data_IF_115187910098
#
_entry.id   IF_115187910098
#
_cell.length_a   1.000
_cell.length_b   1.000
_cell.length_c   1.000
_cell.angle_alpha   90.00
_cell.angle_beta   90.00
_cell.angle_gamma   90.00
#
_symmetry.space_group_name_H-M   'P 1'
#
loop_
_entity.id
_entity.type
_entity.pdbx_description
1 polymer ?
#
# COMPACT_ATOMS: atom_id res chain seq x y z
N UNK A 1 -9.81 16.59 -7.55
CA UNK A 1 -10.64 15.44 -8.21
C UNK A 1 -9.90 14.35 -8.72
N UNK A 2 -10.54 13.38 -8.47
CA UNK A 2 -10.02 11.97 -8.87
C UNK A 2 -11.23 11.66 -10.20
N UNK A 3 -10.90 10.61 -11.20
CA UNK A 3 -11.99 10.46 -12.29
C UNK A 3 -13.14 9.95 -11.75
N UNK A 4 -14.53 10.28 -12.16
CA UNK A 4 -15.47 9.38 -11.91
C UNK A 4 -15.21 8.30 -12.44
N UNK A 5 -15.66 7.02 -11.62
CA UNK A 5 -16.00 5.75 -12.31
C UNK A 5 -17.13 5.48 -12.97
N UNK A 6 -16.80 5.09 -14.13
CA UNK A 6 -18.46 4.97 -15.02
C UNK A 6 -18.40 2.92 -14.88
N UNK A 7 -19.71 2.51 -14.45
CA UNK A 7 -19.85 1.04 -14.46
C UNK A 7 -19.82 0.51 -16.09
N UNK A 8 -19.45 -0.79 -16.45
CA UNK A 8 -19.97 -1.04 -17.83
C UNK A 8 -20.92 -0.40 -18.68
N UNK A 9 -21.71 -0.28 -17.91
CA UNK A 9 -23.02 0.58 -18.37
C UNK A 9 -23.16 2.02 -18.65
N UNK A 10 -22.20 2.60 -18.31
CA UNK A 10 -21.89 4.32 -18.82
C UNK A 10 -22.39 5.00 -18.08
N UNK A 11 -23.07 4.58 -16.42
CA UNK A 11 -23.43 4.94 -15.03
C UNK A 11 -22.41 5.62 -14.16
N UNK A 12 -22.57 6.79 -13.67
CA UNK A 12 -21.66 7.20 -12.06
C UNK A 12 -21.52 5.84 -11.45
N UNK A 13 -20.62 5.02 -11.18
CA UNK A 13 -20.57 4.30 -10.05
C UNK A 13 -20.72 5.29 -8.67
N UNK A 14 -22.44 4.66 -8.25
CA UNK A 14 -22.85 5.27 -7.06
C UNK A 14 -22.45 4.84 -5.76
N UNK A 15 -21.22 4.10 -6.01
CA UNK A 15 -20.84 2.95 -4.94
C UNK A 15 -20.63 4.23 -3.64
N UNK A 16 -21.88 4.25 -3.05
CA UNK A 16 -21.53 4.81 -1.27
C UNK A 16 -21.23 3.69 -0.52
N UNK A 17 -20.31 3.94 0.19
CA UNK A 17 -19.42 2.79 0.55
C UNK A 17 -19.25 1.61 0.38
N UNK A 18 -17.83 1.44 -0.45
CA UNK A 18 -17.47 0.25 -0.95
C UNK A 18 -17.80 -1.11 -0.06
N UNK A 19 -18.43 -1.82 -0.53
CA UNK A 19 -18.81 -2.94 -0.23
C UNK A 19 -18.04 -4.04 -0.42
N UNK A 20 -16.99 -4.66 0.62
CA UNK A 20 -16.25 -5.36 0.48
C UNK A 20 -16.69 -6.83 -0.17
N UNK A 21 -18.02 -7.28 -0.55
CA UNK A 21 -18.60 -8.35 -1.31
C UNK A 21 -18.12 -7.95 -2.51
N UNK A 22 -18.11 -6.82 -3.43
CA UNK A 22 -17.99 -7.28 -4.60
C UNK A 22 -16.62 -6.08 -5.04
N UNK A 23 -15.37 -6.76 -4.02
CA UNK A 23 -13.97 -6.47 -4.47
C UNK A 23 -13.56 -7.29 -5.75
N UNK A 24 -13.55 -8.42 -6.27
CA UNK A 24 -13.19 -8.85 -7.21
C UNK A 24 -13.97 -8.90 -8.63
N UNK A 25 -15.02 -7.53 -8.10
CA UNK A 25 -15.68 -7.06 -9.19
C UNK A 25 -15.37 -5.17 -10.15
N UNK A 26 -14.50 -5.20 -9.30
CA UNK A 26 -13.82 -3.63 -9.51
C UNK A 26 -12.66 -3.94 -11.35
N UNK A 27 -12.89 -2.89 -11.66
CA UNK A 27 -12.16 -3.14 -13.33
C UNK A 27 -10.85 -2.58 -13.12
N UNK A 28 -10.08 -2.81 -14.20
CA UNK A 28 -9.15 -3.20 -14.32
C UNK A 28 -8.56 -0.98 -14.52
N UNK A 29 -7.51 -0.48 -13.74
CA UNK A 29 -7.51 0.52 -14.01
C UNK A 29 -7.35 1.31 -15.13
N UNK A 30 -7.05 0.57 -16.57
CA UNK A 30 -6.89 0.98 -17.88
C UNK A 30 -8.52 1.46 -18.20
N UNK A 31 -9.10 0.48 -18.08
CA UNK A 31 -10.91 0.40 -18.31
C UNK A 31 -11.35 1.70 -18.03
N UNK A 32 -10.74 2.78 -16.80
CA UNK A 32 -11.31 3.73 -16.69
C UNK A 32 -10.38 4.91 -16.37
N UNK A 33 -9.17 4.67 -16.30
CA UNK A 33 -8.00 5.79 -16.95
C UNK A 33 -7.57 5.82 -17.64
N UNK A 34 -6.81 7.33 -18.05
CA UNK A 34 -6.27 7.34 -19.41
C UNK A 34 -4.65 6.87 -19.57
N UNK A 35 -4.19 6.26 -20.62
CA UNK A 35 -2.95 5.85 -20.63
C UNK A 35 -1.62 7.33 -20.14
N UNK A 36 -1.83 8.61 -20.32
CA UNK A 36 -1.54 9.55 -20.01
C UNK A 36 -1.32 9.58 -18.53
N UNK A 37 -2.48 9.35 -17.12
CA UNK A 37 -2.89 9.23 -16.34
C UNK A 37 -2.15 8.84 -15.53
N UNK A 38 -2.31 7.15 -15.92
CA UNK A 38 -1.15 6.18 -15.38
C UNK A 38 0.21 6.25 -15.62
N UNK A 39 0.55 6.79 -16.38
CA UNK A 39 2.13 7.21 -17.27
C UNK A 39 2.23 8.16 -16.10
N UNK A 40 1.73 9.30 -15.89
CA UNK A 40 1.98 10.80 -15.07
C UNK A 40 1.80 10.14 -13.48
N UNK A 41 1.00 8.86 -13.26
CA UNK A 41 0.67 8.62 -11.86
C UNK A 41 2.44 7.67 -11.24
N UNK A 42 2.46 7.00 -12.13
CA UNK A 42 3.69 5.99 -11.78
C UNK A 42 5.09 6.63 -12.01
N UNK A 43 4.96 8.06 -12.90
CA UNK A 43 6.16 8.77 -12.57
C UNK A 43 6.49 9.06 -11.14
N UNK A 44 5.81 9.19 -10.56
CA UNK A 44 5.88 9.91 -9.55
C UNK A 44 7.31 8.94 -8.41
N UNK A 45 7.01 7.86 -8.63
CA UNK A 45 7.54 6.63 -8.17
C UNK A 45 9.15 6.49 -8.75
N UNK A 46 9.27 7.25 -9.77
CA UNK A 46 10.86 7.22 -10.59
C UNK A 46 12.14 7.74 -9.43
N UNK A 47 11.36 7.85 -8.35
CA UNK A 47 12.71 8.23 -7.19
C UNK A 47 12.68 7.43 -5.97
N UNK A 48 11.78 6.03 -6.63
CA UNK A 48 11.88 5.18 -5.51
C UNK A 48 10.46 5.05 -4.35
N UNK A 49 10.08 3.87 -4.50
CA UNK A 49 9.05 3.43 -3.60
C UNK A 49 9.31 2.87 -2.22
N UNK A 50 8.71 3.08 -1.41
CA UNK A 50 8.86 2.49 0.08
C UNK A 50 7.16 2.31 0.63
N UNK A 51 7.43 1.30 2.09
CA UNK A 51 6.19 0.62 2.26
C UNK A 51 6.79 0.44 3.78
N UNK A 52 5.25 0.90 4.81
CA UNK A 52 5.51 0.21 6.01
C UNK A 52 5.24 -1.23 6.07
N UNK A 53 5.81 -1.71 7.36
CA UNK A 53 5.64 -3.34 7.82
C UNK A 53 5.26 -3.27 9.35
N UNK A 54 4.13 -4.13 9.80
CA UNK A 54 4.16 -4.25 10.79
C UNK A 54 5.40 -4.87 11.16
N UNK A 55 6.31 -4.99 11.88
CA UNK A 55 7.33 -5.71 12.22
C UNK A 55 7.26 -7.01 12.32
N UNK A 56 6.23 -7.74 13.45
CA UNK A 56 5.93 -8.89 13.71
C UNK A 56 5.75 -9.35 12.88
N UNK A 57 4.95 -9.37 11.36
CA UNK A 57 4.34 -9.43 10.80
C UNK A 57 5.39 -9.80 9.26
N UNK A 58 6.05 -9.66 9.25
CA UNK A 58 7.11 -8.97 8.59
C UNK A 58 8.30 -9.70 8.82
N UNK A 59 8.84 -10.33 9.91
CA UNK A 59 9.24 -10.91 10.40
C UNK A 59 8.33 -12.76 10.35
N UNK A 60 7.34 -12.84 10.27
CA UNK A 60 6.60 -14.04 10.41
C UNK A 60 6.36 -14.75 8.98
N UNK A 61 5.43 -13.40 8.56
CA UNK A 61 5.36 -14.19 7.13
C UNK A 61 6.06 -13.36 5.71
N UNK A 62 6.24 -12.37 6.01
CA UNK A 62 6.93 -11.83 4.61
C UNK A 62 6.71 -10.85 3.98
N UNK A 63 7.33 -9.98 3.33
CA UNK A 63 6.85 -8.58 2.90
C UNK A 63 5.84 -8.56 1.81
N UNK A 64 5.44 -10.00 1.54
CA UNK A 64 3.92 -9.77 0.63
C UNK A 64 2.65 -10.67 1.04
N UNK A 65 1.47 -10.18 0.73
CA UNK A 65 0.20 -10.61 0.95
C UNK A 65 -0.03 -11.66 0.10
N UNK A 66 -0.48 -12.60 0.43
CA UNK A 66 -0.69 -14.32 -0.62
C UNK A 66 -1.03 -13.92 -2.29
N UNK A 67 -1.23 -13.32 -2.47
CA UNK A 67 -1.43 -12.81 -3.95
C UNK A 67 -0.26 -12.63 -4.57
N UNK A 68 1.28 -12.06 -4.07
CA UNK A 68 2.21 -11.80 -3.99
C UNK A 68 2.39 -10.34 -3.81
N UNK A 69 1.14 -9.04 -4.07
CA UNK A 69 1.30 -8.07 -4.64
C UNK A 69 1.51 -7.14 -3.18
N UNK A 70 2.14 -6.03 -3.39
CA UNK A 70 2.35 -5.08 -2.34
C UNK A 70 1.88 -3.66 -2.03
N UNK A 71 1.26 -2.85 -1.61
CA UNK A 71 0.92 -1.29 -2.07
C UNK A 71 2.58 -0.55 -1.64
N UNK A 72 2.89 0.18 -2.07
CA UNK A 72 3.56 1.40 -1.84
C UNK A 72 3.56 2.81 -2.29
N UNK A 73 4.51 3.73 -1.68
CA UNK A 73 4.56 5.19 -1.89
C UNK A 73 5.39 5.20 -2.18
N UNK A 74 5.21 6.71 -3.05
CA UNK A 74 6.72 7.49 -3.28
C UNK A 74 7.30 7.79 -1.94
N UNK A 75 9.00 7.26 -2.36
CA UNK A 75 9.32 7.41 -1.03
C UNK A 75 9.56 8.86 0.33
N UNK A 76 9.35 9.85 -0.98
CA UNK A 76 9.43 11.39 -0.39
C UNK A 76 8.12 11.72 -0.04
N UNK A 77 6.99 11.34 -0.51
CA UNK A 77 5.66 11.19 0.43
C UNK A 77 5.74 10.81 1.39
N UNK A 78 6.43 9.32 1.52
CA UNK A 78 5.85 8.65 2.68
C UNK A 78 6.99 9.13 4.11
N UNK A 79 8.30 10.35 3.40
CA UNK A 79 9.13 10.54 4.58
C UNK A 79 7.74 11.86 4.97
N UNK A 80 7.44 12.35 4.03
CA UNK A 80 6.51 13.44 4.60
C UNK A 80 5.48 12.79 5.40
N UNK A 81 5.02 12.02 5.16
CA UNK A 81 4.05 11.34 6.17
C UNK A 81 4.40 10.77 7.72
N UNK A 82 5.52 10.49 7.44
CA UNK A 82 5.91 9.94 9.09
C UNK A 82 6.53 10.74 9.66
N UNK A 83 7.13 12.17 8.92
CA UNK A 83 7.89 13.17 9.77
C UNK A 83 6.43 14.33 9.95
N UNK A 84 5.30 14.62 9.55
CA UNK A 84 4.14 15.05 9.84
C UNK A 84 3.57 14.14 11.04
N UNK A 85 3.22 12.35 10.81
CA UNK A 85 2.88 11.72 11.96
C UNK A 85 3.83 12.38 13.21
N UNK A 86 4.95 12.49 13.35
CA UNK A 86 5.86 12.98 14.47
C UNK A 86 5.80 11.54 15.29
N UNK A 87 5.92 10.19 15.00
CA UNK A 87 5.29 9.34 15.97
C UNK A 87 3.97 8.83 16.25
N UNK A 88 3.00 10.11 16.43
CA UNK A 88 1.97 10.25 16.76
C UNK A 88 1.26 8.44 16.17
N UNK A 89 0.96 7.85 16.55
CA UNK A 89 0.15 6.46 15.91
C UNK A 89 -0.89 6.85 15.74
N UNK A 90 -1.97 7.39 16.06
CA UNK A 90 -2.96 7.71 15.88
C UNK A 90 -2.89 8.91 14.48
N UNK A 91 -1.91 9.34 14.40
CA UNK A 91 -2.21 10.42 13.29
C UNK A 91 -1.55 10.06 11.98
N UNK A 92 -0.91 8.75 12.37
CA UNK A 92 -0.04 7.77 11.23
C UNK A 92 -1.15 7.04 10.16
N UNK A 93 -2.36 6.78 10.88
CA UNK A 93 -3.32 5.70 10.78
C UNK A 93 -4.16 6.89 9.89
N UNK A 94 -4.40 7.97 10.69
CA UNK A 94 -5.47 8.84 9.79
C UNK A 94 -4.98 9.15 8.30
N UNK A 95 -3.14 9.34 8.20
CA UNK A 95 -2.85 9.69 7.03
C UNK A 95 -2.07 8.94 6.15
N UNK A 96 -2.29 7.65 6.63
CA UNK A 96 -2.27 6.56 5.76
C UNK A 96 -3.45 5.99 5.50
N UNK A 97 -4.75 6.13 5.76
CA UNK A 97 -6.10 5.96 5.48
C UNK A 97 -6.65 4.69 6.34
N UNK A 98 -5.97 4.01 7.37
CA UNK A 98 -6.03 2.79 8.16
C UNK A 98 -7.14 3.20 9.10
N UNK A 99 -7.99 1.91 9.72
CA UNK A 99 -8.69 2.36 10.88
C UNK A 99 -8.15 3.00 11.82
N UNK A 100 -8.55 3.49 12.98
CA UNK A 100 -8.10 3.94 13.87
C UNK A 100 -7.77 2.20 15.02
N UNK A 101 -6.33 1.88 15.68
CA UNK A 101 -6.10 1.02 16.34
C UNK A 101 -5.53 0.02 15.68
N UNK A 102 -5.82 0.14 13.85
CA UNK A 102 -4.92 -0.46 12.96
C UNK A 102 -3.39 -1.14 13.41
N UNK A 103 -2.77 -0.31 13.91
CA UNK A 103 -1.63 0.11 14.18
C UNK A 103 -1.27 -0.47 16.04
N UNK A 104 -2.24 -0.99 16.15
CA UNK A 104 -2.03 -1.22 18.09
C UNK A 104 -2.14 -2.43 18.22
N UNK A 105 -1.63 -3.38 19.34
CA UNK A 105 -1.88 -4.47 19.83
C UNK A 105 -3.27 -4.42 20.60
N UNK A 106 -3.91 -5.83 21.16
CA UNK A 106 -5.18 -6.21 21.65
C UNK A 106 -5.02 -5.22 23.08
N UNK A 107 -3.68 -4.66 23.98
CA UNK A 107 -3.91 -4.09 24.92
C UNK A 107 -3.90 -2.84 24.79
N UNK A 108 -3.76 -2.28 23.25
CA UNK A 108 -3.89 -0.47 22.81
C UNK A 108 -2.46 -0.33 22.88
N UNK A 109 -1.36 -1.01 22.88
CA UNK A 109 -0.36 -0.46 22.50
C UNK A 109 0.71 -0.11 21.05
N UNK A 110 0.83 0.77 21.12
CA UNK A 110 1.10 0.91 19.80
C UNK A 110 2.67 -0.83 18.94
N UNK A 111 2.53 -0.81 17.70
CA UNK A 111 3.24 -1.66 17.02
C UNK A 111 4.41 -1.14 16.84
N UNK A 112 5.11 -1.88 16.82
CA UNK A 112 6.78 -1.77 16.53
C UNK A 112 6.42 -1.89 14.48
N UNK A 113 7.09 -1.04 13.89
CA UNK A 113 6.81 -1.10 12.24
C UNK A 113 8.05 -0.85 11.83
N UNK A 114 8.45 -1.39 10.78
CA UNK A 114 9.91 -1.35 9.94
C UNK A 114 9.35 -0.71 8.30
N UNK A 115 9.77 0.41 8.56
CA UNK A 115 10.41 0.88 6.96
C UNK A 115 11.37 0.28 5.49
N UNK A 116 10.95 -0.28 4.36
CA UNK A 116 11.61 -0.11 3.57
C UNK A 116 11.22 0.02 2.07
N UNK A 117 12.53 1.02 1.43
CA UNK A 117 12.75 1.17 0.53
C UNK A 117 13.16 0.68 -0.98
N UNK A 118 12.24 0.52 -1.85
CA UNK A 118 12.65 -0.09 -2.98
C UNK A 118 13.44 0.94 -4.21
N UNK A 119 14.24 0.38 -4.75
CA UNK A 119 15.05 0.82 -6.31
C UNK A 119 13.69 1.00 -7.27
N UNK A 120 13.35 1.83 -8.33
CA UNK A 120 12.80 2.07 -9.16
C UNK A 120 12.69 0.63 -10.25
N UNK A 121 14.22 0.24 -10.28
CA UNK A 121 14.23 -1.20 -11.01
C UNK A 121 14.80 -2.64 -10.12
N UNK A 122 14.52 -2.27 -8.86
CA UNK A 122 14.85 -3.36 -8.14
C UNK A 122 13.90 -4.54 -8.15
N UNK A 123 12.55 -3.84 -8.27
CA UNK A 123 10.99 -4.73 -8.51
C UNK A 123 10.28 -4.37 -10.14
N UNK A 124 10.19 -5.75 -10.02
CA UNK A 124 8.63 -5.53 -11.33
C UNK A 124 7.28 -5.24 -10.97
N UNK A 125 6.71 -5.04 -11.99
CA UNK A 125 5.31 -4.89 -11.63
C UNK A 125 4.87 -3.74 -10.83
N UNK A 126 5.44 -2.46 -10.94
CA UNK A 126 4.55 -1.13 -10.26
C UNK A 126 3.51 -0.71 -11.58
N UNK A 127 2.04 -0.79 -10.70
CA UNK A 127 1.04 -0.37 -11.22
C UNK A 127 -0.25 0.34 -10.08
N UNK A 128 -0.86 0.56 -11.09
CA UNK A 128 -1.79 1.64 -10.36
C UNK A 128 -2.92 0.52 -9.47
N UNK A 129 -2.92 0.57 -8.44
CA UNK A 129 -3.66 -0.59 -7.85
C UNK A 129 -4.86 -0.58 -8.71
N UNK A 130 -5.54 -1.52 -8.44
CA UNK A 130 -7.01 -1.94 -9.34
C UNK A 130 -8.36 -2.12 -7.98
N UNK A 131 -7.79 -2.23 -6.45
CA UNK A 131 -8.45 -2.40 -5.66
C UNK A 131 -8.55 -3.81 -5.35
N UNK A 132 -8.04 -4.76 -6.22
CA UNK A 132 -8.01 -6.19 -6.14
C UNK A 132 -7.38 -6.95 -4.90
N UNK A 133 -6.44 -6.50 -5.10
CA UNK A 133 -5.17 -6.88 -4.11
C UNK A 133 -5.32 -7.15 -2.89
N UNK A 134 -4.96 -8.36 -2.68
CA UNK A 134 -5.67 -8.66 -0.74
C UNK A 134 -5.39 -7.95 0.25
N UNK A 135 -4.17 -6.96 -0.17
CA UNK A 135 -3.92 -5.86 1.07
C UNK A 135 -5.27 -4.45 0.79
N UNK A 136 -6.03 -4.55 -0.10
CA UNK A 136 -6.64 -3.77 -0.11
C UNK A 136 -8.00 -4.12 0.50
N UNK A 137 -8.23 -2.70 1.26
CA UNK A 137 -9.36 -2.77 2.33
C UNK A 137 -10.78 -1.44 2.10
N UNK A 138 -11.71 -1.54 3.00
CA UNK A 138 -12.68 -0.23 2.59
C UNK A 138 -12.56 1.15 2.56
N UNK A 139 -11.24 1.63 2.63
CA UNK A 139 -11.09 2.53 2.45
C UNK A 139 -10.19 3.22 1.30
N UNK A 140 -9.84 2.02 0.68
CA UNK A 140 -9.16 2.14 -0.87
C UNK A 140 -9.93 2.86 -1.90
N UNK A 141 -9.18 3.83 -2.54
CA UNK A 141 -9.54 4.72 -3.68
C UNK A 141 -9.22 4.04 -4.92
N UNK A 142 -10.59 4.50 -5.89
CA UNK A 142 -9.81 4.32 -6.96
C UNK A 142 -8.86 5.36 -8.06
N UNK A 143 -7.74 5.10 -8.46
CA UNK A 143 -6.87 6.14 -8.85
C UNK A 143 -5.70 6.30 -8.77
N UNK A 144 -5.20 5.64 -7.38
CA UNK A 144 -3.52 5.43 -6.71
C UNK A 144 -3.64 6.32 -6.17
N UNK A 145 -4.20 6.77 -4.87
CA UNK A 145 -4.40 7.78 -3.99
C UNK A 145 -5.09 7.20 -2.74
N UNK A 146 -4.73 7.44 -1.45
CA UNK A 146 -5.46 7.45 -0.41
C UNK A 146 -6.24 8.66 -0.16
N UNK A 147 -6.83 8.22 0.68
CA UNK A 147 -7.95 9.74 1.05
C UNK A 147 -7.88 11.00 1.43
N UNK A 148 -6.20 10.83 2.03
CA UNK A 148 -5.85 12.11 2.11
C UNK A 148 -4.75 12.76 0.92
N UNK A 149 -4.77 12.26 -0.12
CA UNK A 149 -4.09 12.03 -1.56
C UNK A 149 -2.76 12.27 -1.80
N UNK A 150 -2.60 11.00 -0.32
CA UNK A 150 -1.12 10.75 -0.67
C UNK A 150 -1.11 9.33 -1.94
N UNK A 151 -0.41 9.70 -3.06
CA UNK A 151 -0.08 8.86 -4.09
C UNK A 151 0.32 6.87 -3.70
N UNK A 152 -0.16 6.18 -3.91
CA UNK A 152 -0.05 4.40 -4.02
C UNK A 152 0.15 3.54 -5.27
N UNK A 153 0.93 2.77 -5.22
CA UNK A 153 1.10 2.30 -6.17
C UNK A 153 1.18 0.60 -5.85
N UNK A 154 1.31 -0.32 -6.39
CA UNK A 154 1.52 -2.14 -6.50
C UNK A 154 2.65 -2.28 -7.05
N UNK A 155 3.47 -3.45 -5.94
CA UNK A 155 4.47 -3.74 -7.20
C UNK A 155 4.17 -5.23 -6.20
N UNK A 156 4.89 -6.40 -7.25
CA UNK A 156 4.85 -7.86 -7.14
C UNK A 156 6.41 -8.43 -6.27
N UNK A 157 5.99 -8.90 -5.62
CA UNK A 157 7.28 -9.27 -4.36
C UNK A 157 7.53 -10.93 -5.04
N UNK A 158 8.92 -11.00 -5.11
CA UNK A 158 9.23 -12.30 -5.32
C UNK A 158 8.46 -13.67 -4.41
N UNK A 159 8.39 -14.99 -4.79
CA UNK A 159 7.69 -15.84 -3.85
C UNK A 159 9.11 -16.64 -2.92
N UNK A 160 10.24 -15.68 -3.02
CA UNK A 160 11.54 -16.19 -2.29
C UNK A 160 11.01 -15.15 -1.26
N UNK A 161 10.67 -14.27 -1.29
CA UNK A 161 10.71 -13.02 -0.01
C UNK A 161 9.37 -13.44 1.17
N UNK A 162 9.54 -14.40 1.99
CA UNK A 162 9.31 -15.47 3.11
C UNK A 162 9.88 -14.73 4.19
N UNK A 163 8.70 -14.95 5.34
CA UNK A 163 9.07 -14.55 6.96
C UNK A 163 8.99 -16.23 7.46
N UNK A 164 9.67 -16.21 8.68
CA UNK A 164 10.10 -17.53 9.85
C UNK A 164 9.01 -18.71 8.74
N UNK A 165 7.55 -18.24 9.65
CA UNK A 165 6.55 -19.13 9.14
C UNK A 165 5.55 -19.63 7.65
N UNK A 166 6.23 -18.92 7.18
CA UNK A 166 5.97 -18.70 5.36
C UNK A 166 7.00 -19.49 4.55
N UNK A 167 7.86 -20.69 5.03
CA UNK A 167 8.46 -21.12 3.99
C UNK A 167 10.27 -20.96 4.54
N UNK A 168 10.64 -19.97 5.61
CA UNK A 168 11.84 -19.90 6.82
C UNK A 168 12.50 -18.98 5.94
N UNK A 169 12.28 -18.26 5.23
CA UNK A 169 12.81 -16.93 4.84
C UNK A 169 13.61 -15.69 6.22
N UNK A 170 13.86 -14.80 5.83
CA UNK A 170 14.56 -13.77 6.60
C UNK A 170 14.98 -12.64 6.12
N UNK A 171 15.16 -10.97 6.50
CA UNK A 171 15.54 -10.36 6.28
C UNK A 171 16.51 -10.23 4.97
N UNK A 172 17.29 -11.39 4.88
CA UNK A 172 18.52 -11.78 4.02
C UNK A 172 17.61 -12.06 2.38
N UNK A 173 16.72 -12.34 2.42
CA UNK A 173 15.69 -12.68 1.13
C UNK A 173 14.70 -11.42 0.77
N UNK A 174 14.30 -10.56 1.67
CA UNK A 174 13.62 -9.55 1.00
C UNK A 174 14.47 -8.50 0.44
N UNK A 175 13.31 -8.41 -0.82
CA UNK A 175 14.38 -7.02 -1.75
C UNK A 175 13.82 -5.76 -0.31
N UNK A 176 14.22 -4.50 -1.01
CA UNK A 176 14.58 -3.21 -0.47
C UNK A 176 15.33 -3.16 0.30
N UNK A 177 15.82 -2.10 0.96
CA UNK A 177 16.88 -1.62 1.78
C UNK A 177 16.09 -1.49 3.06
N UNK A 178 16.45 -1.33 4.11
CA UNK A 178 15.84 -1.32 5.07
C UNK A 178 16.02 0.33 5.74
N UNK A 179 14.72 0.87 5.82
CA UNK A 179 14.89 2.19 6.13
C UNK A 179 15.12 2.03 7.74
N UNK A 180 14.70 1.38 8.49
CA UNK A 180 15.09 1.34 9.96
C UNK A 180 14.41 1.51 10.72
N UNK A 181 13.91 0.63 12.25
CA UNK A 181 12.74 0.93 12.99
C UNK A 181 12.35 2.23 13.13
N UNK A 182 11.03 2.39 12.75
CA UNK A 182 9.81 3.61 13.18
C UNK A 182 9.01 3.04 14.81
N UNK A 183 9.23 3.71 15.71
CA UNK A 183 8.98 3.69 16.84
C UNK A 183 7.37 4.86 17.26
N UNK A 184 6.45 4.12 17.36
CA UNK A 184 5.14 4.13 17.39
C UNK A 184 4.77 5.06 19.14
N UNK A 185 4.38 6.14 19.01
CA UNK A 185 3.96 6.30 20.83
C UNK A 185 2.52 6.95 21.02
#
# INVERSE_FOLDING_TARGET
MGPELLDAAGRLWAGGRYDHDHKNDRPDPEDYLSEDYIRRHLARFDDGESRIYVTDSLNNYGPAQADHDAFVFPTEDLDRVLDEAGHDTDKLEDLLGFDRGSLRDDDGNPLQIEIRHFSPDELDGLTVPSGREDGANQNWLPGGYLPTGVPEAVITMPDTATGSRNGGGGPASWPGTSGGSYELR
#
